data_IF_941198287361
#
_entry.id   IF_941198287361
#
_cell.length_a   1.000
_cell.length_b   1.000
_cell.length_c   1.000
_cell.angle_alpha   90.00
_cell.angle_beta   90.00
_cell.angle_gamma   90.00
#
_symmetry.space_group_name_H-M   'P 1'
#
loop_
_entity.id
_entity.type
_entity.pdbx_description
1 polymer ?
#
# COMPACT_ATOMS: atom_id res chain seq x y z
N UNK A 1 -63.26 -17.57 -14.25
CA UNK A 1 -62.03 -16.84 -13.28
C UNK A 1 -61.58 -17.71 -12.57
N UNK A 2 -60.59 -17.65 -13.09
CA UNK A 2 -59.29 -18.03 -11.94
C UNK A 2 -58.51 -16.93 -11.26
N UNK A 3 -58.05 -16.93 -9.90
CA UNK A 3 -57.13 -15.63 -9.78
C UNK A 3 -55.53 -15.88 -9.32
N UNK A 4 -54.98 -14.73 -9.63
CA UNK A 4 -53.58 -14.56 -9.74
C UNK A 4 -52.92 -15.17 -8.62
N UNK A 5 -51.87 -15.92 -9.45
CA UNK A 5 -50.92 -16.36 -8.06
C UNK A 5 -50.00 -15.22 -7.84
N UNK A 6 -49.76 -14.58 -6.61
CA UNK A 6 -48.88 -13.80 -6.12
C UNK A 6 -47.69 -14.77 -5.67
N UNK A 7 -46.41 -14.46 -5.93
CA UNK A 7 -44.91 -14.85 -5.61
C UNK A 7 -44.54 -13.94 -4.53
N UNK A 8 -44.91 -14.16 -3.17
CA UNK A 8 -44.13 -13.40 -2.44
C UNK A 8 -43.12 -14.43 -1.74
N UNK A 9 -41.78 -14.58 -2.66
CA UNK A 9 -40.62 -15.21 -2.11
C UNK A 9 -39.14 -14.40 -2.49
N UNK A 10 -38.97 -13.03 -1.49
CA UNK A 10 -37.12 -12.85 -2.18
C UNK A 10 -36.93 -11.71 -1.25
N UNK A 11 -37.95 -10.81 0.06
CA UNK A 11 -37.78 -10.12 0.99
C UNK A 11 -37.28 -10.49 2.05
N UNK A 12 -38.11 -11.84 2.46
CA UNK A 12 -37.22 -12.61 3.60
C UNK A 12 -35.85 -13.27 4.17
N UNK A 13 -35.21 -13.63 3.16
CA UNK A 13 -33.93 -14.37 2.72
C UNK A 13 -32.67 -13.60 2.90
N UNK A 14 -32.90 -11.76 2.21
CA UNK A 14 -31.74 -10.86 1.90
C UNK A 14 -31.77 -10.22 3.72
N UNK A 15 -33.00 -10.22 4.20
CA UNK A 15 -32.90 -9.37 5.79
C UNK A 15 -32.31 -10.76 6.65
N UNK A 16 -32.69 -11.65 6.76
CA UNK A 16 -31.80 -12.82 7.52
C UNK A 16 -30.59 -12.77 7.29
N UNK A 17 -29.74 -12.61 6.22
CA UNK A 17 -28.66 -12.96 5.77
C UNK A 17 -27.68 -11.76 5.97
N UNK A 18 -28.47 -10.68 6.13
CA UNK A 18 -27.82 -8.82 5.98
C UNK A 18 -27.76 -8.98 8.05
N UNK A 19 -28.37 -9.58 8.92
CA UNK A 19 -28.85 -9.59 10.54
C UNK A 19 -27.58 -10.70 10.89
N UNK A 20 -27.23 -11.54 10.28
CA UNK A 20 -26.30 -12.91 9.85
C UNK A 20 -25.22 -12.13 10.35
N UNK A 21 -25.06 -11.60 9.43
CA UNK A 21 -23.43 -11.09 8.54
C UNK A 21 -23.40 -9.84 9.60
N UNK A 22 -24.03 -8.78 10.06
CA UNK A 22 -24.04 -7.86 10.95
C UNK A 22 -23.46 -8.35 12.32
N UNK A 23 -24.10 -9.45 12.96
CA UNK A 23 -24.00 -10.24 14.25
C UNK A 23 -22.57 -10.61 14.57
N UNK A 24 -22.07 -11.36 13.18
CA UNK A 24 -20.56 -11.62 12.95
C UNK A 24 -19.60 -10.68 12.74
N UNK A 25 -19.81 -9.73 12.90
CA UNK A 25 -19.16 -8.12 12.71
C UNK A 25 -18.79 -7.94 14.07
N UNK A 26 -20.00 -7.84 14.65
CA UNK A 26 -19.98 -7.20 16.03
C UNK A 26 -18.81 -8.14 16.90
N UNK A 27 -19.29 -9.99 16.43
CA UNK A 27 -18.48 -10.43 17.42
C UNK A 27 -17.21 -10.58 17.29
N UNK A 28 -16.95 -10.33 15.90
CA UNK A 28 -15.15 -9.91 15.36
C UNK A 28 -14.73 -8.82 16.53
N UNK A 29 -15.36 -7.66 16.38
CA UNK A 29 -15.72 -6.47 17.39
C UNK A 29 -15.22 -6.46 18.52
N UNK A 30 -16.10 -7.23 19.24
CA UNK A 30 -15.88 -7.23 20.64
C UNK A 30 -14.73 -8.60 20.82
N UNK A 31 -14.29 -9.58 19.87
CA UNK A 31 -13.12 -10.30 20.03
C UNK A 31 -12.19 -9.40 20.27
N UNK A 32 -11.88 -8.60 19.00
CA UNK A 32 -10.25 -7.65 18.95
C UNK A 32 -10.94 -6.61 20.44
N UNK A 33 -12.04 -6.01 20.66
CA UNK A 33 -11.93 -5.20 22.39
C UNK A 33 -11.11 -6.29 22.86
N UNK A 34 -11.15 -7.37 22.99
CA UNK A 34 -11.09 -8.18 24.26
C UNK A 34 -9.79 -8.77 24.19
N UNK A 35 -8.86 -8.42 22.68
CA UNK A 35 -7.54 -8.64 22.69
C UNK A 35 -6.66 -7.54 22.81
N UNK A 36 -7.24 -6.28 23.71
CA UNK A 36 -6.75 -5.05 23.80
C UNK A 36 -6.87 -3.90 22.63
N UNK A 37 -7.49 -4.42 20.99
CA UNK A 37 -7.50 -3.83 20.23
C UNK A 37 -8.66 -2.67 20.68
N UNK A 38 -8.21 -1.30 20.87
CA UNK A 38 -9.46 -0.14 20.87
C UNK A 38 -8.63 0.74 19.60
N UNK A 39 -9.70 0.71 18.72
CA UNK A 39 -9.59 1.57 17.57
C UNK A 39 -10.24 2.93 18.62
N UNK A 40 -8.88 3.73 18.36
CA UNK A 40 -9.21 5.07 19.09
C UNK A 40 -9.51 6.05 18.01
N UNK A 41 -11.01 6.60 17.89
CA UNK A 41 -11.56 7.98 17.11
C UNK A 41 -12.49 7.79 17.35
N UNK A 42 -13.86 9.28 17.56
CA UNK A 42 -14.94 9.01 16.91
C UNK A 42 -14.91 9.27 15.27
N UNK A 43 -13.84 10.02 14.81
CA UNK A 43 -13.92 9.82 12.98
C UNK A 43 -13.19 8.30 13.04
N UNK A 44 -12.66 7.90 13.86
CA UNK A 44 -12.40 6.33 12.85
C UNK A 44 -13.55 5.46 12.69
N UNK A 45 -14.41 5.42 13.86
CA UNK A 45 -15.63 5.07 13.74
C UNK A 45 -16.58 5.28 11.88
N UNK A 46 -16.37 6.49 11.64
CA UNK A 46 -16.94 6.68 10.38
C UNK A 46 -16.11 6.24 9.21
N UNK A 47 -14.64 5.81 9.08
CA UNK A 47 -13.68 5.33 8.06
C UNK A 47 -13.97 4.09 8.57
N UNK A 48 -13.97 3.33 9.56
CA UNK A 48 -14.21 1.57 9.75
C UNK A 48 -15.25 0.96 9.53
N UNK A 49 -16.45 1.79 9.23
CA UNK A 49 -17.48 1.16 8.35
C UNK A 49 -17.47 0.69 7.43
N UNK A 50 -16.29 1.71 5.96
CA UNK A 50 -16.05 1.76 5.14
C UNK A 50 -15.04 0.40 4.57
N UNK A 51 -13.95 0.54 5.29
CA UNK A 51 -13.00 -0.32 4.99
C UNK A 51 -13.01 -2.10 6.32
N UNK A 52 -13.38 -2.01 6.82
CA UNK A 52 -13.86 -3.26 8.45
C UNK A 52 -14.78 -4.47 7.93
N UNK A 53 -14.79 -4.59 7.04
CA UNK A 53 -16.11 -6.25 6.15
C UNK A 53 -15.82 -7.01 7.25
N UNK A 54 -16.27 -8.23 7.25
CA UNK A 54 -16.23 -9.38 7.70
C UNK A 54 -14.80 -9.86 7.58
N UNK A 55 -14.41 -10.09 6.09
CA UNK A 55 -13.11 -10.57 5.71
C UNK A 55 -11.85 -10.02 6.57
N UNK A 56 -11.87 -8.70 6.62
CA UNK A 56 -11.27 -7.71 6.96
C UNK A 56 -10.72 -7.80 8.47
N UNK A 57 -12.47 -8.08 9.15
CA UNK A 57 -12.43 -7.98 10.48
C UNK A 57 -11.41 -9.31 10.87
N UNK A 58 -11.84 -10.18 10.24
CA UNK A 58 -11.55 -11.64 10.53
C UNK A 58 -9.55 -11.99 10.23
N UNK A 59 -9.09 -10.90 8.99
CA UNK A 59 -7.85 -10.68 8.98
C UNK A 59 -7.24 -10.25 10.01
N UNK A 60 -7.43 -8.97 10.66
CA UNK A 60 -6.97 -8.38 11.50
C UNK A 60 -7.18 -9.30 12.67
N UNK A 61 -8.29 -10.07 13.18
CA UNK A 61 -8.29 -10.73 14.45
C UNK A 61 -6.99 -12.08 14.27
N UNK A 62 -6.85 -13.01 13.04
CA UNK A 62 -5.64 -13.49 12.94
C UNK A 62 -4.00 -12.89 13.10
N UNK A 63 -4.42 -11.76 12.79
CA UNK A 63 -2.97 -11.14 12.86
C UNK A 63 -2.53 -10.62 13.88
N UNK A 64 -3.35 -10.18 14.75
CA UNK A 64 -3.42 -10.07 16.55
C UNK A 64 -3.48 -11.30 17.21
N UNK A 65 -3.67 -12.58 16.82
CA UNK A 65 -3.69 -13.86 17.30
C UNK A 65 -2.17 -14.21 17.25
N UNK A 66 -1.62 -14.40 16.44
CA UNK A 66 -0.22 -14.47 15.59
C UNK A 66 0.76 -13.29 16.46
N UNK A 67 0.14 -12.50 17.58
CA UNK A 67 0.86 -11.37 17.41
C UNK A 67 2.39 -10.28 16.73
N UNK A 68 1.35 -10.43 15.60
CA UNK A 68 2.13 -9.15 14.73
C UNK A 68 1.81 -8.32 15.01
N UNK A 69 0.31 -7.70 15.39
CA UNK A 69 0.43 -5.97 15.72
C UNK A 69 -0.50 -6.47 17.72
N UNK A 70 -0.31 -5.08 18.26
CA UNK A 70 -0.32 -5.62 19.84
C UNK A 70 -1.78 -4.69 19.90
N UNK A 71 -1.52 -3.39 18.98
CA UNK A 71 -2.51 -2.38 18.88
C UNK A 71 -3.40 -1.77 17.56
N UNK A 72 -4.27 -1.35 17.50
CA UNK A 72 -4.69 -0.57 16.22
C UNK A 72 -5.15 0.83 17.08
N UNK A 73 -4.23 2.08 16.29
CA UNK A 73 -4.83 3.05 16.53
C UNK A 73 -5.30 4.31 15.70
N UNK A 74 -5.22 5.78 15.71
CA UNK A 74 -5.59 6.46 14.16
C UNK A 74 -5.20 6.03 13.04
N UNK A 75 -6.17 6.91 12.27
CA UNK A 75 -5.94 6.60 10.87
C UNK A 75 -4.75 7.38 10.46
N UNK A 76 -3.66 7.28 10.02
CA UNK A 76 -2.29 7.76 9.26
C UNK A 76 -2.72 8.22 8.00
N UNK A 77 -3.44 7.98 6.82
CA UNK A 77 -4.10 8.24 5.72
C UNK A 77 -4.93 7.43 5.28
N UNK A 78 -5.95 8.41 4.83
CA UNK A 78 -6.92 7.69 4.15
C UNK A 78 -7.41 8.39 2.71
N UNK A 79 -7.38 6.78 1.47
CA UNK A 79 -7.18 7.51 0.03
C UNK A 79 -8.44 6.56 -0.62
N UNK A 80 -8.62 6.59 -1.94
CA UNK A 80 -9.31 6.42 -2.39
C UNK A 80 -9.33 4.93 -2.23
N UNK A 81 -7.98 4.30 -2.39
CA UNK A 81 -7.41 2.26 -2.30
C UNK A 81 -8.01 1.89 -1.21
N UNK A 82 -7.03 2.57 -0.50
CA UNK A 82 -6.44 2.29 1.06
C UNK A 82 -6.72 3.56 2.03
N UNK A 83 -6.76 2.64 3.21
CA UNK A 83 -6.50 3.43 4.67
C UNK A 83 -5.12 2.53 5.08
N UNK A 84 -4.43 3.65 6.31
CA UNK A 84 -3.58 3.37 6.59
C UNK A 84 -3.56 3.85 8.35
N UNK A 85 -3.27 2.77 8.55
CA UNK A 85 -3.80 3.00 10.41
C UNK A 85 -1.84 2.76 11.52
N UNK A 86 -1.79 3.70 12.19
CA UNK A 86 -1.28 3.69 13.70
C UNK A 86 -1.27 2.33 14.15
N UNK A 87 -0.24 1.67 14.20
CA UNK A 87 -0.64 0.09 15.01
C UNK A 87 0.78 0.04 16.25
N UNK A 88 0.69 -0.62 17.41
CA UNK A 88 2.10 -0.99 17.86
C UNK A 88 2.39 -2.43 17.82
N UNK A 89 3.54 -2.82 17.45
CA UNK A 89 4.03 -4.22 17.46
C UNK A 89 4.79 -4.34 18.62
N UNK A 90 4.65 -5.38 19.21
CA UNK A 90 5.58 -6.27 20.27
C UNK A 90 6.51 -6.96 19.99
N UNK A 91 8.14 -6.81 19.73
CA UNK A 91 9.19 -7.67 19.44
C UNK A 91 10.30 -7.95 20.55
N UNK A 92 10.29 -8.50 21.03
CA UNK A 92 11.59 -8.92 21.93
C UNK A 92 11.05 -8.04 23.46
N UNK A 93 9.68 -8.29 23.56
CA UNK A 93 9.79 -7.24 25.10
C UNK A 93 9.63 -6.04 24.69
N UNK A 94 9.87 -5.46 23.07
CA UNK A 94 10.28 -3.65 23.06
C UNK A 94 8.52 -3.31 22.52
N UNK A 95 7.89 -2.34 22.72
CA UNK A 95 7.26 -1.61 21.92
C UNK A 95 7.41 -0.74 20.47
N UNK A 96 6.99 -1.18 19.97
CA UNK A 96 7.55 -0.64 18.31
C UNK A 96 6.20 -0.17 17.36
N UNK A 97 6.61 0.93 16.77
CA UNK A 97 5.55 1.17 16.16
C UNK A 97 5.39 0.51 14.67
N UNK A 98 4.02 0.33 13.97
CA UNK A 98 4.01 -0.19 12.94
C UNK A 98 2.40 0.43 12.32
N UNK A 99 2.77 0.19 10.92
CA UNK A 99 1.55 0.96 9.99
C UNK A 99 0.47 -0.12 9.29
N UNK A 100 -0.34 -0.31 9.38
CA UNK A 100 -1.22 -0.62 8.79
C UNK A 100 -2.37 -0.56 7.33
N UNK A 101 -1.96 -0.80 6.58
CA UNK A 101 -2.58 -0.85 5.55
C UNK A 101 -3.35 -1.70 4.89
N UNK A 102 -4.93 -1.16 5.21
CA UNK A 102 -5.68 -1.98 4.48
C UNK A 102 -6.37 -1.70 3.18
N UNK A 103 -6.45 -2.28 2.15
CA UNK A 103 -7.21 -2.37 1.23
C UNK A 103 -8.79 -2.18 1.25
N UNK A 104 -9.11 -1.11 0.07
CA UNK A 104 -10.46 -1.23 -0.02
C UNK A 104 -11.40 -2.46 -0.46
N UNK A 105 -11.96 -3.32 0.05
CA UNK A 105 -12.57 -4.41 -1.42
C UNK A 105 -13.92 -3.97 -1.93
N UNK A 106 -14.13 -2.84 -1.90
CA UNK A 106 -15.13 -2.65 -2.63
C UNK A 106 -15.43 -1.51 -3.57
N UNK A 107 -13.97 -0.88 -3.23
CA UNK A 107 -14.94 0.60 -3.97
C UNK A 107 -12.89 0.99 -3.99
N UNK A 108 -11.77 -0.09 -4.42
CA UNK A 108 -10.96 -0.66 -4.90
C UNK A 108 -10.68 -0.05 -6.54
N UNK A 109 -9.66 0.93 -6.95
CA UNK A 109 -9.79 0.77 -8.28
C UNK A 109 -9.51 -0.08 -9.12
N UNK A 110 -9.88 -1.12 -9.58
CA UNK A 110 -9.55 -2.42 -10.24
C UNK A 110 -8.87 -2.30 -11.28
N UNK A 111 -9.67 -1.54 -12.17
CA UNK A 111 -8.84 -1.43 -13.08
C UNK A 111 -7.74 -0.98 -13.68
N UNK A 112 -7.22 0.17 -12.57
CA UNK A 112 -5.76 0.56 -12.44
C UNK A 112 -4.75 -0.62 -11.98
N UNK A 113 -5.67 -1.26 -11.12
CA UNK A 113 -4.72 -2.15 -10.29
C UNK A 113 -4.38 -3.42 -11.20
N UNK A 114 -5.30 -4.25 -11.93
CA UNK A 114 -5.39 -5.13 -12.84
C UNK A 114 -4.33 -4.58 -14.22
N UNK A 115 -3.88 -3.56 -14.64
CA UNK A 115 -3.22 -3.13 -15.61
C UNK A 115 -1.39 -3.36 -15.13
N UNK A 116 -1.29 -3.10 -13.36
CA UNK A 116 -0.15 -3.52 -13.03
C UNK A 116 0.36 -5.00 -12.51
N UNK A 117 -1.17 -5.92 -12.38
CA UNK A 117 -0.98 -7.45 -12.62
C UNK A 117 -1.01 -8.18 -13.49
N UNK A 118 -1.67 -7.85 -14.34
CA UNK A 118 -1.57 -8.55 -16.04
C UNK A 118 -0.60 -8.87 -16.31
N UNK A 119 0.12 -7.87 -15.82
CA UNK A 119 2.00 -8.39 -17.16
C UNK A 119 3.30 -8.74 -16.12
N UNK A 120 2.55 -9.46 -14.58
CA UNK A 120 3.56 -9.66 -13.63
C UNK A 120 3.26 -11.25 -13.70
N UNK A 121 4.56 -11.71 -14.03
CA UNK A 121 4.51 -13.01 -13.95
C UNK A 121 4.48 -13.89 -12.65
N UNK A 122 4.59 -13.34 -12.07
CA UNK A 122 4.18 -13.63 -10.55
C UNK A 122 2.61 -14.04 -10.20
N UNK A 123 1.71 -13.39 -10.96
CA UNK A 123 0.48 -13.40 -10.60
C UNK A 123 -0.23 -13.72 -12.06
N UNK A 124 0.53 -15.08 -12.82
CA UNK A 124 -0.42 -15.03 -13.87
C UNK A 124 -1.67 -16.37 -13.79
N UNK A 125 -1.37 -16.52 -12.25
CA UNK A 125 -2.59 -17.74 -11.62
C UNK A 125 -3.45 -17.28 -11.22
N UNK A 126 -3.39 -16.17 -11.42
CA UNK A 126 -5.09 -15.43 -10.26
C UNK A 126 -6.37 -15.22 -10.46
N UNK A 127 -7.28 -16.15 -10.23
CA UNK A 127 -8.78 -15.69 -10.35
C UNK A 127 -8.95 -14.17 -10.80
N UNK A 128 -9.57 -13.64 -11.59
CA UNK A 128 -10.19 -12.80 -11.80
C UNK A 128 -11.21 -12.19 -10.99
N UNK A 129 -11.71 -12.05 -9.87
CA UNK A 129 -12.52 -11.51 -8.91
C UNK A 129 -11.91 -10.14 -8.23
N UNK A 130 -12.53 -9.19 -8.35
CA UNK A 130 -12.49 -8.00 -7.57
C UNK A 130 -11.65 -8.44 -6.26
N UNK A 131 -11.94 -9.27 -5.28
CA UNK A 131 -11.28 -9.59 -3.87
C UNK A 131 -9.73 -10.26 -4.32
N UNK A 132 -9.89 -10.75 -5.00
CA UNK A 132 -8.72 -12.32 -5.55
C UNK A 132 -7.41 -10.87 -5.89
N UNK A 133 -8.52 -10.12 -7.09
CA UNK A 133 -7.09 -9.20 -7.37
C UNK A 133 -6.74 -7.89 -6.07
N UNK A 134 -7.34 -7.76 -5.10
CA UNK A 134 -6.95 -6.72 -4.56
C UNK A 134 -6.02 -7.27 -3.46
N UNK A 135 -6.23 -8.75 -3.31
CA UNK A 135 -5.43 -9.90 -2.47
C UNK A 135 -4.32 -10.09 -2.76
N UNK A 136 -4.45 -10.46 -4.32
CA UNK A 136 -2.81 -9.91 -4.78
C UNK A 136 -2.13 -9.10 -4.55
N UNK A 137 -2.99 -7.91 -4.99
CA UNK A 137 -2.49 -6.22 -4.76
C UNK A 137 -1.55 -6.15 -3.63
N UNK A 138 -2.02 -6.58 -2.11
CA UNK A 138 -1.51 -6.58 -1.06
C UNK A 138 -0.64 -7.46 -0.78
N UNK A 139 -0.56 -8.84 -1.40
CA UNK A 139 0.68 -9.68 -1.68
C UNK A 139 2.12 -8.84 -2.61
N UNK A 140 1.29 -8.10 -3.82
CA UNK A 140 2.54 -7.37 -4.40
C UNK A 140 2.96 -6.30 -3.70
N UNK A 141 2.62 -5.81 -2.90
CA UNK A 141 3.26 -4.53 -2.21
C UNK A 141 4.08 -4.81 -1.10
N UNK A 142 3.65 -6.07 -0.77
CA UNK A 142 4.23 -6.66 0.49
C UNK A 142 5.90 -7.74 -0.33
N UNK A 143 5.70 -7.75 -1.33
CA UNK A 143 6.63 -8.47 -2.29
C UNK A 143 7.60 -7.83 -2.56
N UNK A 144 7.61 -6.55 -3.23
CA UNK A 144 7.87 -5.01 -3.70
C UNK A 144 8.38 -4.63 -2.57
N UNK A 145 8.14 -4.29 -1.51
CA UNK A 145 8.69 -3.78 -0.50
C UNK A 145 9.71 -4.88 -0.09
N UNK A 146 9.53 -6.01 0.54
CA UNK A 146 10.58 -7.03 0.97
C UNK A 146 11.88 -6.83 -0.09
N UNK A 147 11.09 -7.17 -1.15
CA UNK A 147 12.58 -7.02 -2.36
C UNK A 147 13.36 -5.79 -1.93
N UNK A 148 12.39 -4.48 -2.30
CA UNK A 148 13.34 -3.38 -1.69
C UNK A 148 14.55 -3.52 -0.17
N UNK A 149 13.41 -3.49 0.58
CA UNK A 149 14.36 -3.56 1.45
C UNK A 149 15.46 -4.57 1.88
N UNK A 150 15.46 -5.51 1.11
CA UNK A 150 16.39 -6.75 1.09
C UNK A 150 17.53 -6.44 0.70
N UNK A 151 17.25 -5.43 -0.67
CA UNK A 151 18.29 -4.94 -1.24
C UNK A 151 19.06 -3.40 -0.49
N UNK A 152 18.68 -3.11 0.88
CA UNK A 152 18.74 -1.94 1.16
C UNK A 152 18.54 -0.36 0.81
N UNK A 153 17.47 -0.90 0.54
CA UNK A 153 16.71 0.82 -0.06
C UNK A 153 16.01 1.29 1.11
N UNK A 154 16.20 2.52 1.53
CA UNK A 154 14.62 2.97 2.18
C UNK A 154 14.26 3.16 2.21
N UNK A 155 12.84 1.95 2.69
CA UNK A 155 11.72 2.16 2.65
C UNK A 155 10.65 1.35 3.84
N UNK A 156 9.57 1.02 4.29
CA UNK A 156 9.20 0.71 5.12
C UNK A 156 8.91 -1.10 5.49
N UNK A 157 10.14 -1.38 6.23
CA UNK A 157 10.36 -3.00 6.50
C UNK A 157 8.72 -3.57 6.67
N UNK A 158 8.40 -4.52 5.59
CA UNK A 158 7.07 -4.91 5.39
C UNK A 158 7.20 -6.38 6.67
N UNK A 159 5.96 -6.16 7.34
CA UNK A 159 6.07 -7.54 8.50
C UNK A 159 5.16 -8.54 8.48
N UNK A 160 3.86 -8.27 7.77
CA UNK A 160 3.01 -9.61 7.47
C UNK A 160 2.04 -8.83 6.43
N UNK A 161 1.30 -10.19 5.94
CA UNK A 161 0.03 -9.54 5.12
C UNK A 161 -1.15 -10.69 5.47
N UNK A 162 -2.30 -10.32 5.44
CA UNK A 162 -3.19 -11.30 5.29
C UNK A 162 -4.41 -10.50 4.56
N UNK A 163 -5.02 -11.63 3.59
CA UNK A 163 -6.02 -10.64 2.82
C UNK A 163 -5.70 -9.30 1.94
N UNK A 164 -6.28 -8.56 2.25
CA UNK A 164 -5.96 -6.88 2.03
C UNK A 164 -5.80 -6.22 3.33
N UNK A 165 -4.62 -6.61 3.95
CA UNK A 165 -4.43 -5.93 5.33
C UNK A 165 -2.36 -6.52 4.73
N UNK A 166 -1.95 -5.04 5.11
CA UNK A 166 -0.63 -5.13 5.32
C UNK A 166 -0.17 -4.58 5.93
N UNK A 167 0.90 -5.08 6.83
CA UNK A 167 1.80 -4.78 8.41
C UNK A 167 3.06 -4.09 7.83
N UNK A 168 3.67 -3.11 8.05
CA UNK A 168 4.91 -2.50 7.80
C UNK A 168 5.46 -1.67 8.76
N UNK A 169 6.43 -1.44 8.51
CA UNK A 169 7.13 -0.26 9.32
C UNK A 169 6.44 1.20 9.71
N UNK A 170 6.53 1.67 10.58
CA UNK A 170 5.80 2.74 10.88
C UNK A 170 7.14 3.98 10.87
N UNK A 171 7.14 4.32 9.52
CA UNK A 171 7.89 5.76 9.18
C UNK A 171 7.17 7.09 10.32
N UNK A 172 7.81 7.65 11.17
CA UNK A 172 7.66 8.46 11.98
C UNK A 172 8.23 8.19 13.49
N UNK A 173 7.87 9.45 13.89
CA UNK A 173 8.81 9.55 15.67
C UNK A 173 6.89 10.27 16.60
N UNK A 174 7.25 9.35 17.72
CA UNK A 174 6.64 9.79 18.68
C UNK A 174 5.05 9.58 18.14
N UNK A 175 4.60 9.23 17.48
CA UNK A 175 3.70 8.75 16.70
C UNK A 175 2.84 9.64 15.48
N UNK A 176 3.51 10.21 15.24
CA UNK A 176 3.47 11.34 14.04
C UNK A 176 4.51 10.90 13.05
N UNK A 177 3.72 10.76 11.49
CA UNK A 177 4.49 10.58 10.67
C UNK A 177 4.94 11.50 10.28
N UNK A 178 6.59 11.09 9.22
CA UNK A 178 7.52 11.74 8.76
C UNK A 178 6.51 12.88 7.34
N UNK A 179 7.22 13.46 7.19
CA UNK A 179 6.32 14.25 5.94
C UNK A 179 6.55 13.72 4.35
N UNK A 180 5.16 13.85 4.00
CA UNK A 180 6.11 13.56 2.14
C UNK A 180 6.81 14.79 1.61
N UNK A 181 7.82 14.16 1.23
CA UNK A 181 8.61 15.32 -0.06
C UNK A 181 8.02 16.61 0.06
N UNK A 182 6.95 16.46 -0.78
CA UNK A 182 5.95 18.14 -1.15
C UNK A 182 6.16 18.87 -0.12
N UNK A 183 5.96 18.54 0.94
CA UNK A 183 6.21 19.43 2.53
C UNK A 183 7.45 19.77 2.96
N UNK A 184 8.24 19.21 2.90
CA UNK A 184 9.50 19.46 3.38
C UNK A 184 10.42 18.28 2.29
N UNK A 185 11.81 19.13 2.24
CA UNK A 185 12.69 18.58 2.02
C UNK A 185 13.87 18.29 3.21
N UNK A 186 14.86 17.41 2.57
CA UNK A 186 15.57 16.72 4.22
C UNK A 186 17.00 17.72 3.71
N UNK A 187 17.08 18.28 2.90
CA UNK A 187 18.28 19.28 2.62
C UNK A 187 18.13 20.13 1.47
N UNK A 188 19.49 20.94 0.57
CA UNK A 188 19.11 21.39 -0.19
C UNK A 188 18.49 20.90 -1.61
N UNK A 189 17.79 21.43 -2.34
CA UNK A 189 16.79 21.13 -3.22
C UNK A 189 17.58 20.35 -4.47
N UNK A 190 19.06 21.30 -4.65
CA UNK A 190 19.88 20.22 -5.59
C UNK A 190 20.54 18.39 -4.81
N UNK A 191 21.08 18.57 -3.02
CA UNK A 191 20.95 17.33 -2.81
C UNK A 191 20.11 16.44 -2.99
N UNK A 192 19.17 17.21 -2.55
CA UNK A 192 17.35 15.93 -2.47
C UNK A 192 17.21 15.69 -3.74
N UNK A 193 17.35 16.15 -4.68
CA UNK A 193 17.12 15.74 -6.24
C UNK A 193 17.97 14.63 -6.75
N UNK A 194 19.54 14.88 -6.02
CA UNK A 194 20.48 13.81 -6.53
C UNK A 194 20.21 12.77 -6.04
N UNK A 195 20.04 12.70 -4.47
CA UNK A 195 19.21 11.14 -3.96
C UNK A 195 17.79 10.72 -4.59
N UNK A 196 16.69 11.64 -5.19
CA UNK A 196 15.82 10.99 -5.52
C UNK A 196 15.94 10.28 -6.66
N UNK A 197 16.98 10.83 -7.94
CA UNK A 197 17.73 10.06 -8.77
C UNK A 197 18.17 9.00 -8.27
N UNK A 198 18.87 9.32 -7.40
CA UNK A 198 19.59 8.07 -6.94
C UNK A 198 18.87 6.59 -6.53
N UNK A 199 17.80 7.36 -5.51
CA UNK A 199 16.49 6.14 -5.37
C UNK A 199 15.60 5.49 -6.45
N UNK A 200 15.55 5.86 -7.54
CA UNK A 200 14.87 5.43 -8.90
C UNK A 200 16.53 4.23 -9.34
N UNK A 201 17.66 5.23 -9.72
CA UNK A 201 18.60 4.20 -9.91
C UNK A 201 18.45 2.87 -9.37
N UNK A 202 19.03 3.11 -7.56
CA UNK A 202 18.84 2.28 -7.35
C UNK A 202 17.34 0.79 -7.08
N UNK A 203 16.28 1.24 -6.89
CA UNK A 203 15.36 0.77 -6.56
C UNK A 203 15.34 -0.18 -8.50
N UNK A 204 15.82 0.32 -9.37
CA UNK A 204 15.97 -0.57 -10.78
C UNK A 204 17.23 -1.49 -10.99
N UNK A 205 18.07 -0.80 -10.44
CA UNK A 205 19.65 -1.49 -10.64
C UNK A 205 19.97 -2.96 -9.16
N UNK A 206 19.99 -2.51 -8.34
CA UNK A 206 19.59 -3.39 -6.95
C UNK A 206 18.41 -4.06 -6.95
N UNK A 207 17.09 -3.52 -6.56
CA UNK A 207 16.00 -4.20 -6.18
C UNK A 207 15.24 -4.60 -7.35
N UNK A 208 15.66 -4.69 -8.98
CA UNK A 208 15.25 -5.18 -9.57
C UNK A 208 13.64 -4.81 -10.17
N UNK A 209 13.23 -3.42 -9.78
CA UNK A 209 11.72 -2.80 -9.58
C UNK A 209 11.80 -1.65 -10.46
N UNK A 210 10.81 -1.03 -10.83
CA UNK A 210 10.16 0.13 -11.05
C UNK A 210 9.47 0.48 -10.38
N UNK A 211 9.44 1.59 -9.56
CA UNK A 211 7.97 2.19 -9.00
C UNK A 211 6.99 1.94 -10.10
N UNK A 212 6.76 2.54 -11.08
CA UNK A 212 5.44 3.06 -11.58
C UNK A 212 4.55 3.65 -11.28
N UNK A 213 4.87 4.57 -10.36
CA UNK A 213 3.74 5.28 -9.69
C UNK A 213 4.85 6.55 -8.65
N UNK A 214 6.00 7.11 -9.70
CA UNK A 214 6.88 7.93 -8.25
C UNK A 214 6.66 9.24 -8.49
N UNK A 215 6.33 9.63 -7.39
CA UNK A 215 6.28 11.49 -7.61
C UNK A 215 6.66 12.10 -5.79
N UNK A 216 6.52 12.71 -5.75
CA UNK A 216 6.71 14.03 -4.12
C UNK A 216 5.48 13.38 -3.31
N UNK A 217 4.34 12.54 -3.58
CA UNK A 217 3.70 12.36 -3.10
C UNK A 217 3.81 11.12 -2.04
N UNK A 218 4.48 10.58 -2.88
CA UNK A 218 5.08 8.92 -2.41
C UNK A 218 6.66 8.95 -2.20
N UNK A 219 6.86 9.86 -1.43
CA UNK A 219 8.11 10.07 -0.83
C UNK A 219 8.14 10.67 0.33
N UNK A 220 8.75 9.71 1.85
CA UNK A 220 8.44 10.72 2.74
C UNK A 220 10.26 11.64 3.03
N UNK A 221 10.13 12.47 3.74
CA UNK A 221 11.38 12.85 4.39
C UNK A 221 11.75 12.42 6.10
N UNK A 222 12.34 11.58 5.86
CA UNK A 222 13.01 11.04 7.19
C UNK A 222 14.38 11.80 7.94
N UNK A 223 14.81 11.31 8.80
CA UNK A 223 16.12 11.58 9.59
C UNK A 223 17.38 11.91 8.77
N UNK A 224 17.24 10.52 8.06
CA UNK A 224 18.82 10.05 7.01
C UNK A 224 18.56 10.33 5.32
N UNK A 225 17.41 11.03 5.46
CA UNK A 225 17.04 12.13 3.95
C UNK A 225 15.54 10.85 3.42
N UNK A 226 15.17 10.73 2.28
CA UNK A 226 14.39 10.38 1.20
C UNK A 226 14.11 8.41 1.71
N UNK A 227 12.47 8.86 1.94
CA UNK A 227 11.99 6.96 2.09
C UNK A 227 11.30 6.55 0.72
N UNK A 228 11.15 5.57 0.24
CA UNK A 228 10.11 5.04 -0.59
C UNK A 228 9.01 4.68 0.13
N UNK A 229 7.90 5.01 -0.58
CA UNK A 229 6.84 4.47 -0.07
C UNK A 229 5.72 3.80 -0.94
N UNK A 230 4.38 3.10 -0.65
CA UNK A 230 3.48 3.33 -2.09
C UNK A 230 3.94 1.76 -2.86
N UNK A 231 4.50 0.96 -2.92
CA UNK A 231 5.21 0.28 -3.80
C UNK A 231 4.24 -1.10 -4.21
N UNK A 232 2.82 -0.83 -4.47
CA UNK A 232 2.08 -1.68 -5.05
C UNK A 232 2.03 -1.72 -6.64
N UNK A 233 2.21 -0.32 -6.68
CA UNK A 233 1.97 -0.18 -8.63
C UNK A 233 3.24 -0.98 -8.73
N UNK A 234 4.36 -0.98 -8.26
CA UNK A 234 5.74 -1.47 -8.65
C UNK A 234 5.94 -2.55 -9.48
N UNK A 235 6.84 -2.87 -10.78
CA UNK A 235 6.64 -3.70 -11.60
C UNK A 235 8.14 -4.13 -12.15
N UNK A 236 8.37 -5.91 -11.77
CA UNK A 236 9.62 -5.99 -12.21
C UNK A 236 10.27 -5.47 -13.77
N UNK A 237 11.73 -5.21 -13.75
CA UNK A 237 12.06 -5.09 -15.70
C UNK A 237 11.33 -5.74 -16.92
N UNK A 238 11.10 -7.19 -16.10
CA UNK A 238 10.03 -7.67 -17.78
C UNK A 238 8.97 -7.80 -17.65
N UNK A 239 8.19 -6.48 -17.31
CA UNK A 239 6.93 -5.87 -17.53
C UNK A 239 6.82 -5.17 -19.23
N UNK A 240 6.17 -5.53 -19.80
CA UNK A 240 5.82 -4.80 -21.03
C UNK A 240 6.23 -3.58 -20.84
N UNK A 241 5.38 -2.67 -19.94
CA UNK A 241 5.67 -1.30 -20.09
C UNK A 241 6.52 -1.09 -18.61
N UNK A 242 7.74 -1.37 -18.04
CA UNK A 242 8.73 -1.33 -17.29
C UNK A 242 9.65 -0.01 -17.76
N UNK A 243 9.49 0.35 -18.99
CA UNK A 243 10.35 1.13 -19.12
C UNK A 243 9.52 2.78 -19.28
N UNK A 244 8.19 2.57 -19.93
CA UNK A 244 7.40 3.58 -20.07
C UNK A 244 7.54 4.08 -18.42
N UNK A 245 7.32 2.97 -17.84
CA UNK A 245 6.71 3.36 -16.13
C UNK A 245 8.15 4.50 -15.70
N UNK A 246 9.33 3.52 -15.63
CA UNK A 246 10.91 4.27 -15.41
C UNK A 246 11.04 5.75 -15.73
N UNK A 247 10.63 6.06 -17.12
CA UNK A 247 10.90 7.37 -17.99
C UNK A 247 9.62 8.71 -17.50
N UNK A 248 8.83 7.56 -16.94
CA UNK A 248 7.55 8.71 -16.26
C UNK A 248 7.98 8.70 -14.91
N UNK A 249 8.69 7.95 -13.94
CA UNK A 249 9.03 7.88 -12.60
C UNK A 249 9.92 9.18 -12.90
N UNK A 250 10.88 9.35 -13.49
CA UNK A 250 11.98 10.23 -13.81
C UNK A 250 11.40 11.65 -14.45
N UNK A 251 10.43 11.85 -15.28
CA UNK A 251 9.71 13.00 -15.34
C UNK A 251 8.95 13.21 -14.57
N UNK A 252 8.60 12.79 -13.79
CA UNK A 252 7.51 13.21 -12.52
C UNK A 252 8.91 13.69 -11.12
N UNK A 253 9.53 13.00 -10.89
CA UNK A 253 10.87 13.95 -9.91
C UNK A 253 11.44 14.87 -10.67
N UNK A 254 11.78 15.36 -12.33
CA UNK A 254 12.18 16.00 -12.91
C UNK A 254 11.26 17.35 -12.01
N UNK A 255 9.71 17.06 -13.22
CA UNK A 255 8.79 18.09 -13.13
C UNK A 255 8.60 18.46 -11.43
N UNK A 256 8.73 17.93 -10.40
CA UNK A 256 8.76 18.66 -9.54
C UNK A 256 10.48 19.57 -8.76
N UNK A 257 11.31 18.96 -9.31
CA UNK A 257 12.57 19.98 -9.28
C UNK A 257 12.94 21.21 -9.97
N UNK A 258 11.76 21.11 -11.27
CA UNK A 258 12.53 22.16 -12.18
C UNK A 258 12.55 23.42 -11.86
N UNK A 259 11.71 23.99 -10.78
CA UNK A 259 11.21 25.26 -10.43
C UNK A 259 11.94 25.58 -8.93
N UNK A 260 12.73 24.62 -8.82
CA UNK A 260 14.02 24.41 -7.48
C UNK A 260 15.22 24.65 -7.11
N UNK A 261 15.81 23.30 -8.15
CA UNK A 261 17.38 23.17 -8.51
C UNK A 261 17.61 23.22 -10.16
N UNK A 262 18.54 23.16 -10.75
CA UNK A 262 18.73 22.32 -12.13
C UNK A 262 18.47 21.11 -12.20
N UNK A 263 17.77 20.47 -12.76
CA UNK A 263 17.45 19.51 -13.08
C UNK A 263 18.33 18.44 -14.47
N UNK A 264 18.37 17.23 -14.53
CA UNK A 264 19.57 16.84 -15.45
C UNK A 264 17.97 16.06 -16.99
N UNK A 265 18.61 15.74 -18.01
CA UNK A 265 17.91 15.57 -19.04
C UNK A 265 17.63 14.08 -18.81
N UNK A 266 15.75 14.11 -18.92
CA UNK A 266 15.33 12.81 -18.42
C UNK A 266 15.62 11.66 -18.95
N UNK A 267 16.23 11.57 -21.04
CA UNK A 267 17.18 10.72 -21.29
C UNK A 267 18.13 10.09 -20.91
N UNK A 268 19.27 11.31 -20.54
CA UNK A 268 19.96 10.69 -19.71
C UNK A 268 20.36 10.08 -18.54
N UNK A 269 19.41 10.65 -17.67
CA UNK A 269 18.90 9.43 -16.54
C UNK A 269 18.73 8.16 -16.80
N UNK A 270 17.71 8.39 -17.77
CA UNK A 270 16.99 6.72 -18.54
C UNK A 270 17.87 6.45 -18.49
N UNK A 271 19.37 6.68 -19.66
CA UNK A 271 20.20 5.75 -19.83
C UNK A 271 21.06 5.22 -18.72
N UNK A 272 21.51 6.12 -17.99
CA UNK A 272 22.46 6.24 -16.80
C UNK A 272 21.86 4.71 -15.75
N UNK A 273 20.22 4.86 -15.99
CA UNK A 273 19.24 3.98 -14.70
C UNK A 273 19.42 2.45 -15.89
N UNK A 274 19.18 2.31 -17.03
CA UNK A 274 19.16 1.08 -18.06
C UNK A 274 20.68 0.50 -18.60
N UNK A 275 21.31 1.40 -18.71
CA UNK A 275 22.83 0.84 -19.19
C UNK A 275 22.70 1.03 -20.84
N UNK A 276 23.83 0.83 -21.38
CA UNK A 276 24.02 1.39 -22.41
C UNK A 276 23.91 0.12 -23.35
N UNK A 277 24.15 -1.39 -23.07
CA UNK A 277 24.19 -2.16 -23.35
C UNK A 277 22.35 -2.69 -23.91
N UNK A 278 21.45 -1.79 -23.18
CA UNK A 278 20.06 -1.52 -23.71
C UNK A 278 19.65 -1.29 -25.18
N UNK A 279 20.79 -0.19 -25.58
CA UNK A 279 20.78 0.49 -26.65
C UNK A 279 21.69 -0.18 -28.00
N UNK A 280 21.93 -1.43 -27.66
CA UNK A 280 23.19 -1.95 -28.45
C UNK A 280 21.73 -3.22 -29.19
N UNK A 281 20.80 -3.33 -28.72
CA UNK A 281 19.65 -4.46 -29.52
C UNK A 281 19.04 -3.52 -30.33
#
# INVERSE_FOLDING_TARGET
MSPPKHTRKGRHSDAYHHAEHAGRIEELDRKLAGLGIRIKDEDSRKVTGEVFDEVTLLSLYKLVNKKVISSLGGSISSGKEANVFIAGRVEDEIETGAAVKIYRIRTGNFTTMSEYIIGDPRFASIRRTHKDIIFAWTKKEYSNLARASDAGLPCPKPYAFDRNILIMEFLGEGGIPYPQMRQRLPASAEETYAEAVGLIRDLYQKARLVHGDLSEYNILTGPDGLILIDMAQAVTPEHPKAYNFLFRDIVNINRFFDKKCSIRDPHEIFREIVGEEFFEI
#
